data_IF_488573223371
#
_entry.id   IF_488573223371
#
_cell.length_a   1.000
_cell.length_b   1.000
_cell.length_c   1.000
_cell.angle_alpha   90.00
_cell.angle_beta   90.00
_cell.angle_gamma   90.00
#
_symmetry.space_group_name_H-M   'P 1'
#
loop_
_entity.id
_entity.type
_entity.pdbx_description
1 polymer ?
#
# COMPACT_ATOMS: atom_id res chain seq x y z
N UNK A 1 -17.28 -1.59 1.06
CA UNK A 1 -17.44 0.26 1.56
C UNK A 1 -16.92 1.17 0.68
N UNK A 2 -16.88 2.39 0.49
CA UNK A 2 -16.67 3.90 -0.07
C UNK A 2 -16.27 4.46 0.62
N UNK A 3 -15.40 5.32 1.07
CA UNK A 3 -15.13 6.35 2.05
C UNK A 3 -14.82 7.69 1.06
N UNK A 4 -15.09 8.72 2.09
CA UNK A 4 -15.24 9.95 1.10
C UNK A 4 -13.75 10.56 1.39
N UNK A 5 -13.06 11.55 0.52
CA UNK A 5 -11.55 11.78 0.48
C UNK A 5 -11.39 12.35 1.85
N UNK A 6 -12.19 13.11 2.33
CA UNK A 6 -12.27 13.43 4.06
C UNK A 6 -11.78 12.17 5.21
N UNK A 7 -13.31 11.39 5.14
CA UNK A 7 -12.53 10.03 5.90
C UNK A 7 -11.84 9.50 5.95
N UNK A 8 -11.22 9.46 4.50
CA UNK A 8 -9.89 8.94 3.69
C UNK A 8 -8.53 9.56 4.63
N UNK A 9 -8.57 10.63 4.62
CA UNK A 9 -7.09 12.00 4.83
C UNK A 9 -7.37 11.41 6.34
N UNK A 10 -7.95 11.30 7.19
CA UNK A 10 -8.48 11.24 8.72
C UNK A 10 -7.80 9.55 9.01
N UNK A 11 -8.51 8.75 8.60
CA UNK A 11 -7.69 7.65 8.42
C UNK A 11 -6.41 7.07 8.33
N UNK A 12 -6.08 7.55 7.06
CA UNK A 12 -4.72 7.73 6.92
C UNK A 12 -3.69 8.52 7.58
N UNK A 13 -4.07 9.29 8.58
CA UNK A 13 -3.08 9.94 9.19
C UNK A 13 -3.20 9.15 10.54
N UNK A 14 -4.01 8.63 11.08
CA UNK A 14 -4.21 7.58 11.88
C UNK A 14 -3.58 6.02 11.47
N UNK A 15 -3.42 5.72 10.61
CA UNK A 15 -2.80 4.69 10.12
C UNK A 15 -1.41 4.73 10.18
N UNK A 16 -1.00 5.62 9.72
CA UNK A 16 0.11 6.25 9.56
C UNK A 16 1.00 7.03 11.18
N UNK A 17 -0.07 7.32 12.09
CA UNK A 17 0.73 7.31 13.06
C UNK A 17 0.64 5.89 14.42
N UNK A 18 -0.56 5.38 14.36
CA UNK A 18 -0.31 3.87 14.62
C UNK A 18 0.86 2.84 14.26
N UNK A 19 0.78 2.55 13.26
CA UNK A 19 1.88 1.96 12.45
C UNK A 19 2.82 2.51 12.67
N UNK A 20 3.64 3.66 12.81
CA UNK A 20 4.70 4.07 13.08
C UNK A 20 4.64 4.26 14.12
N UNK A 21 4.26 4.21 14.83
CA UNK A 21 4.35 3.73 17.32
C UNK A 21 4.93 2.38 17.05
N UNK A 22 3.99 1.10 16.55
CA UNK A 22 4.54 0.31 16.59
C UNK A 22 6.11 -0.60 15.96
N UNK A 23 5.93 -0.31 14.65
CA UNK A 23 7.25 -0.51 13.35
C UNK A 23 8.22 0.32 13.44
N UNK A 24 9.27 0.11 14.03
CA UNK A 24 10.82 0.91 14.01
C UNK A 24 11.38 1.24 12.72
N UNK A 25 11.21 0.38 11.70
CA UNK A 25 12.17 0.24 10.77
C UNK A 25 10.88 0.45 9.28
N UNK A 26 9.96 0.22 9.72
CA UNK A 26 8.72 0.57 8.09
C UNK A 26 7.69 1.78 8.72
N UNK A 27 8.78 3.01 8.31
CA UNK A 27 7.96 3.86 8.12
C UNK A 27 7.15 4.68 7.00
N UNK A 28 5.71 4.75 7.27
CA UNK A 28 5.16 5.59 6.60
C UNK A 28 5.21 6.83 6.80
N UNK A 29 5.51 7.75 5.49
CA UNK A 29 5.95 9.29 5.42
C UNK A 29 4.28 9.98 5.07
N UNK A 30 3.36 10.72 5.46
CA UNK A 30 2.37 11.58 4.96
C UNK A 30 3.20 12.54 4.09
N UNK A 31 2.51 12.58 3.09
CA UNK A 31 3.00 13.31 2.10
C UNK A 31 2.11 13.97 1.22
N UNK A 32 1.94 15.24 0.52
CA UNK A 32 0.77 16.20 -0.21
C UNK A 32 1.10 16.39 -1.52
N UNK A 33 0.64 16.20 -2.39
CA UNK A 33 0.98 16.62 -3.85
C UNK A 33 -0.23 16.72 -4.72
N UNK A 34 -0.44 18.35 -5.08
CA UNK A 34 -1.48 18.94 -5.94
C UNK A 34 -3.00 18.53 -5.41
N UNK A 35 -2.72 18.96 -3.76
CA UNK A 35 -3.77 18.54 -3.05
C UNK A 35 -3.91 17.61 -2.14
N UNK A 36 -3.35 16.52 -3.10
CA UNK A 36 -3.87 15.26 -2.68
C UNK A 36 -3.00 14.53 -1.46
N UNK A 37 -3.78 14.02 -0.15
CA UNK A 37 -2.63 13.20 0.83
C UNK A 37 -2.82 12.13 0.57
N UNK A 38 -1.25 11.38 0.60
CA UNK A 38 -0.83 10.28 0.59
C UNK A 38 0.05 9.79 1.72
N UNK A 39 0.27 8.54 1.37
CA UNK A 39 1.08 8.09 2.56
C UNK A 39 2.23 6.63 1.63
N UNK A 40 3.83 7.21 1.62
CA UNK A 40 4.77 6.56 1.05
C UNK A 40 5.71 5.96 2.04
N UNK A 41 5.79 4.69 1.85
CA UNK A 41 6.79 3.56 2.18
C UNK A 41 8.27 3.46 1.92
N UNK A 42 9.01 3.63 1.94
CA UNK A 42 10.47 3.36 1.16
C UNK A 42 11.23 2.50 2.59
N UNK A 43 11.66 1.23 2.21
CA UNK A 43 11.84 0.40 3.15
C UNK A 43 13.17 -1.01 2.74
N UNK A 44 13.98 -0.94 3.48
CA UNK A 44 15.07 -2.37 3.05
C UNK A 44 14.35 -3.49 4.07
N UNK A 45 13.83 -4.53 3.33
CA UNK A 45 14.02 -5.84 3.86
C UNK A 45 14.82 -6.49 4.26
N UNK A 46 15.39 -6.33 5.92
CA UNK A 46 16.64 -6.45 5.96
C UNK A 46 16.54 -8.40 5.73
N UNK A 47 16.18 -9.39 5.79
CA UNK A 47 16.17 -10.45 5.76
C UNK A 47 16.34 -11.07 4.12
N UNK A 48 15.59 -10.21 3.36
CA UNK A 48 15.47 -10.47 1.97
C UNK A 48 16.70 -9.53 1.41
N UNK A 49 17.23 -8.50 1.93
CA UNK A 49 17.46 -7.39 0.88
C UNK A 49 16.98 -6.85 0.00
N UNK A 50 15.26 -7.06 -0.12
CA UNK A 50 14.60 -6.47 -0.87
C UNK A 50 14.27 -4.64 -0.38
N UNK A 51 14.61 -3.89 -1.83
CA UNK A 51 13.72 -2.68 -1.59
C UNK A 51 12.13 -2.51 -1.60
N UNK A 52 11.77 -2.03 -0.53
CA UNK A 52 9.98 -2.10 -0.72
C UNK A 52 9.79 -0.45 -1.11
N UNK A 53 8.83 -0.14 -2.28
CA UNK A 53 8.52 1.00 -2.49
C UNK A 53 7.12 1.28 -2.47
N UNK A 54 6.41 1.53 -1.50
CA UNK A 54 4.91 1.64 -1.29
C UNK A 54 3.93 2.64 -1.29
N UNK A 55 3.04 2.90 -1.45
CA UNK A 55 2.29 4.20 -1.40
C UNK A 55 0.39 3.61 -1.21
N UNK A 56 -0.14 4.32 -0.14
CA UNK A 56 -1.83 4.83 -0.47
C UNK A 56 -2.05 5.48 -0.23
N UNK A 57 -2.93 5.77 -1.60
CA UNK A 57 -3.64 7.06 -2.49
C UNK A 57 -4.82 6.45 -2.48
N UNK A 58 -5.74 7.56 -2.80
CA UNK A 58 -7.03 7.76 -2.53
C UNK A 58 -7.29 7.66 -4.16
N UNK A 59 -8.29 6.66 -4.53
CA UNK A 59 -8.99 6.47 -5.66
C UNK A 59 -10.36 7.28 -5.65
N UNK A 60 -10.27 8.73 -6.40
CA UNK A 60 -11.84 9.13 -6.59
C UNK A 60 -12.44 8.50 -7.59
N UNK A 61 -12.25 7.67 -8.57
CA UNK A 61 -13.37 7.03 -9.55
C UNK A 61 -14.10 5.76 -8.38
N UNK A 62 -13.61 5.38 -7.69
CA UNK A 62 -13.96 4.24 -6.59
C UNK A 62 -14.60 4.35 -5.65
N UNK A 63 -14.21 5.48 -5.21
CA UNK A 63 -13.71 6.12 -3.38
C UNK A 63 -13.29 5.00 -2.08
N UNK A 64 -12.28 5.30 -2.76
CA UNK A 64 -11.27 3.83 -1.86
C UNK A 64 -10.35 4.31 -1.36
N UNK A 65 -9.37 3.79 -0.68
CA UNK A 65 -7.89 3.86 -0.57
C UNK A 65 -7.33 2.46 -1.74
N UNK A 66 -6.13 2.62 -2.32
CA UNK A 66 -5.53 1.68 -3.16
C UNK A 66 -3.82 2.08 -2.98
N UNK A 67 -3.66 0.72 -2.65
CA UNK A 67 -1.91 0.08 -2.32
C UNK A 67 -1.38 0.25 -3.72
N UNK A 68 -0.21 1.07 -3.90
CA UNK A 68 0.59 0.74 -4.86
C UNK A 68 2.15 0.57 -4.23
N UNK A 69 2.54 -0.47 -5.21
CA UNK A 69 4.22 -0.74 -4.63
C UNK A 69 4.90 -1.23 -5.74
N UNK A 70 6.09 -1.50 -5.64
CA UNK A 70 7.59 -2.27 -6.50
C UNK A 70 8.17 -2.50 -5.43
N UNK A 71 8.79 -3.91 -5.56
CA UNK A 71 9.85 -4.33 -5.11
C UNK A 71 11.01 -4.62 -5.96
N UNK A 72 12.03 -3.78 -5.38
CA UNK A 72 13.29 -3.79 -6.22
C UNK A 72 14.65 -4.77 -5.24
N UNK A 73 15.55 -5.40 -6.50
CA UNK A 73 16.62 -6.21 -6.29
C UNK A 73 17.87 -5.00 -5.56
N UNK A 74 18.13 -5.34 -4.52
CA UNK A 74 19.96 -4.72 -4.10
C UNK A 74 20.24 -4.39 -4.86
N UNK A 75 21.00 -3.07 -5.42
CA UNK A 75 21.99 -3.02 -6.32
C UNK A 75 22.42 -1.68 -6.57
N UNK A 76 23.33 -1.37 -7.44
CA UNK A 76 23.79 -0.21 -8.48
C UNK A 76 22.58 0.33 -8.94
N UNK A 77 21.53 -0.41 -9.88
CA UNK A 77 20.70 -0.21 -10.71
C UNK A 77 20.14 -1.07 -9.78
N UNK A 78 18.70 0.10 -9.69
CA UNK A 78 17.56 -0.93 -9.07
C UNK A 78 16.37 -1.52 -9.87
N UNK A 79 16.43 -2.97 -9.98
CA UNK A 79 15.70 -4.08 -10.76
C UNK A 79 14.61 -3.96 -9.87
N UNK A 80 13.92 -3.36 -10.80
CA UNK A 80 12.29 -3.89 -10.47
C UNK A 80 11.58 -5.53 -10.54
N UNK A 81 11.76 -6.27 -9.46
CA UNK A 81 11.11 -7.73 -9.66
C UNK A 81 9.80 -7.52 -9.93
N UNK A 82 9.80 -8.71 -11.37
CA UNK A 82 8.25 -8.92 -11.54
C UNK A 82 7.35 -9.06 -10.49
N UNK A 83 6.02 -9.25 -11.03
CA UNK A 83 4.80 -9.17 -9.42
C UNK A 83 4.83 -11.07 -8.92
N UNK A 84 5.07 -11.71 -9.64
CA UNK A 84 5.08 -13.21 -8.87
C UNK A 84 6.07 -12.91 -8.18
N UNK A 85 7.44 -12.42 -8.42
CA UNK A 85 8.81 -12.36 -7.36
C UNK A 85 7.99 -11.31 -6.21
N UNK A 86 7.34 -10.22 -6.36
CA UNK A 86 7.00 -9.05 -5.64
C UNK A 86 6.41 -9.54 -4.59
N UNK A 87 5.05 -10.66 -5.07
CA UNK A 87 3.73 -11.03 -4.24
C UNK A 87 4.06 -12.02 -4.04
N UNK A 88 3.90 -12.92 -2.32
CA UNK A 88 4.10 -14.37 -2.31
C UNK A 88 2.72 -15.13 -2.13
N UNK A 89 1.92 -14.17 -2.29
CA UNK A 89 0.29 -14.91 -2.02
C UNK A 89 -0.05 -14.88 -3.55
N UNK A 90 -0.28 -15.65 -4.08
CA UNK A 90 -1.62 -16.24 -5.24
C UNK A 90 -2.70 -15.54 -4.85
N UNK A 91 -3.25 -15.76 -3.95
CA UNK A 91 -4.75 -14.68 -3.83
C UNK A 91 -4.30 -12.90 -3.89
N UNK A 92 -3.38 -12.92 -3.63
CA UNK A 92 -2.82 -11.41 -3.82
C UNK A 92 -2.46 -10.91 -5.03
N UNK A 93 -1.80 -12.23 -6.12
CA UNK A 93 -1.65 -11.79 -7.49
C UNK A 93 -2.72 -11.67 -8.11
N UNK A 94 -3.60 -12.22 -8.31
CA UNK A 94 -4.85 -12.16 -8.88
C UNK A 94 -6.03 -10.87 -8.89
N UNK A 95 -5.33 -9.97 -7.88
CA UNK A 95 -5.65 -9.11 -7.26
C UNK A 95 -5.26 -7.80 -7.67
N UNK A 96 -3.55 -7.92 -8.45
CA UNK A 96 -2.53 -6.69 -8.91
C UNK A 96 -2.83 -6.72 -10.39
N UNK A 97 -2.56 -5.56 -10.71
CA UNK A 97 -2.91 -5.15 -11.93
C UNK A 97 -1.14 -3.88 -12.01
N UNK A 98 -0.69 -3.82 -13.25
CA UNK A 98 0.40 -2.64 -13.15
C UNK A 98 -0.10 -1.37 -14.33
N UNK A 99 0.49 0.10 -13.58
CA UNK A 99 -0.14 1.09 -14.22
C UNK A 99 0.88 2.07 -13.81
N UNK A 100 1.12 3.15 -14.59
CA UNK A 100 1.49 4.35 -14.33
C UNK A 100 1.21 4.59 -13.58
N UNK A 101 2.23 5.23 -12.41
CA UNK A 101 1.27 5.73 -11.12
C UNK A 101 1.08 7.18 -11.18
N UNK A 102 -0.12 7.45 -10.37
CA UNK A 102 -1.02 8.86 -10.95
C UNK A 102 -0.02 10.18 -10.79
N UNK A 103 1.18 9.69 -9.33
CA UNK A 103 2.15 11.22 -9.14
C UNK A 103 3.19 10.99 -9.86
N UNK A 104 3.88 9.88 -9.76
CA UNK A 104 5.26 9.57 -10.87
C UNK A 104 5.57 9.35 -12.02
N UNK A 105 4.46 8.79 -12.83
CA UNK A 105 5.00 9.07 -14.72
C UNK A 105 5.40 8.13 -14.51
N UNK A 106 5.51 6.48 -13.61
CA UNK A 106 6.76 5.26 -14.14
C UNK A 106 5.69 4.31 -13.01
N UNK A 107 5.87 3.02 -13.75
CA UNK A 107 4.85 2.18 -13.68
C UNK A 107 4.94 1.36 -12.12
N UNK A 108 3.87 1.03 -11.77
CA UNK A 108 3.75 0.24 -10.39
C UNK A 108 2.44 -0.27 -10.39
N UNK A 109 3.04 -1.42 -9.71
CA UNK A 109 1.96 -2.40 -9.19
C UNK A 109 0.85 -2.12 -8.60
N UNK A 110 -0.41 -2.09 -8.51
CA UNK A 110 -1.52 -1.75 -7.55
C UNK A 110 -2.61 -2.31 -7.58
N UNK A 111 -3.34 -2.89 -6.60
CA UNK A 111 -4.01 -3.33 -5.65
C UNK A 111 -5.40 -2.82 -6.43
N UNK A 112 -6.49 -3.92 -7.31
CA UNK A 112 -7.56 -3.60 -7.93
C UNK A 112 -8.89 -2.61 -7.10
N UNK A 113 -9.10 -1.41 -7.52
CA UNK A 113 -9.75 -0.93 -6.17
C UNK A 113 -11.36 -1.66 -6.02
N UNK A 114 -11.79 -2.25 -7.22
CA UNK A 114 -12.98 -3.52 -6.92
C UNK A 114 -12.25 -4.22 -6.38
N UNK A 115 -11.50 -5.09 -6.20
CA UNK A 115 -10.92 -5.78 -4.79
C UNK A 115 -10.84 -5.14 -3.50
N UNK A 116 -10.34 -4.25 -3.29
CA UNK A 116 -10.34 -3.26 -1.74
C UNK A 116 -11.96 -3.43 -1.82
N UNK A 117 -12.96 -2.83 -2.35
CA UNK A 117 -13.97 -2.73 -2.17
C UNK A 117 -14.78 -4.46 -1.94
N UNK A 118 -14.29 -4.94 -2.21
CA UNK A 118 -14.63 -6.43 -1.47
C UNK A 118 -14.27 -7.00 -0.49
N UNK A 119 -13.06 -6.88 0.11
CA UNK A 119 -12.59 -6.98 1.01
C UNK A 119 -12.82 -6.02 2.31
N UNK A 120 -13.00 -5.22 1.91
CA UNK A 120 -13.71 -4.26 3.23
C UNK A 120 -15.13 -4.63 3.19
N UNK A 121 -16.15 -5.16 2.66
CA UNK A 121 -17.53 -6.14 3.12
C UNK A 121 -17.08 -6.84 3.63
N UNK A 122 -16.12 -8.08 3.28
CA UNK A 122 -15.75 -9.17 4.21
C UNK A 122 -15.15 -9.05 5.35
N UNK A 123 -14.69 -7.60 6.32
CA UNK A 123 -14.28 -7.50 7.02
C UNK A 123 -14.93 -7.00 7.86
N UNK A 124 -16.34 -7.65 8.24
CA UNK A 124 -17.00 -6.89 9.57
C UNK A 124 -16.55 -6.45 10.87
N UNK A 125 -16.83 -5.32 11.15
CA UNK A 125 -16.38 -4.44 12.50
C UNK A 125 -14.84 -5.05 13.04
N UNK A 126 -14.74 -3.69 12.80
CA UNK A 126 -13.00 -3.45 13.37
C UNK A 126 -13.26 -3.27 14.86
N UNK A 127 -14.16 -4.08 15.94
CA UNK A 127 -14.11 -4.21 17.08
C UNK A 127 -13.01 -5.23 17.91
N UNK A 128 -12.46 -6.31 17.03
CA UNK A 128 -11.90 -7.46 17.45
C UNK A 128 -10.58 -7.37 16.93
N UNK A 129 -9.57 -6.39 16.27
CA UNK A 129 -8.25 -6.60 15.95
C UNK A 129 -7.36 -6.03 16.83
N UNK A 130 -6.71 -6.72 17.51
CA UNK A 130 -5.75 -6.94 18.04
C UNK A 130 -5.17 -8.19 17.56
N UNK A 131 -4.13 -8.30 16.49
CA UNK A 131 -3.59 -9.73 15.68
C UNK A 131 -4.07 -10.69 14.48
N UNK A 132 -4.05 -9.40 13.59
CA UNK A 132 -4.09 -9.76 12.15
C UNK A 132 -2.37 -9.53 12.26
N UNK A 133 -1.84 -10.88 12.65
CA UNK A 133 -0.60 -11.37 11.83
C UNK A 133 -0.20 -11.60 10.42
N UNK A 134 -0.16 -10.36 9.72
CA UNK A 134 0.47 -10.64 8.29
C UNK A 134 1.64 -10.81 8.52
N UNK A 135 2.44 -11.16 7.93
CA UNK A 135 4.41 -11.99 7.76
C UNK A 135 4.50 -13.63 8.84
N UNK A 136 3.89 -14.60 8.30
CA UNK A 136 4.26 -15.50 8.75
C UNK A 136 4.69 -16.55 7.14
#
# INVERSE_FOLDING_TARGET
MCISNSEYELELKTFVTEWNSIYLNEKWKLETRDRYLYAELKFLNNDDKLWIHAFIIYNFSYDVPQLWFNVYEPGIIQKRLPLENAVRSEQFLGRCSEEEHPFLGVGFYYVDPCRVIAATKEIPNISDKIGYKLLK
#
